data_IF_467644060760
#
_entry.id   IF_467644060760
#
_cell.length_a   1.000
_cell.length_b   1.000
_cell.length_c   1.000
_cell.angle_alpha   90.00
_cell.angle_beta   90.00
_cell.angle_gamma   90.00
#
_symmetry.space_group_name_H-M   'P 1'
#
loop_
_entity.id
_entity.type
_entity.pdbx_description
1 polymer ?
#
# COMPACT_ATOMS: atom_id res chain seq x y z
N UNK A 1 1.87 8.18 9.79
CA UNK A 1 0.62 9.32 9.34
C UNK A 1 0.57 8.88 7.72
N UNK A 2 1.85 8.21 7.09
CA UNK A 2 1.75 8.03 5.39
C UNK A 2 0.99 6.68 5.16
N UNK A 3 1.12 5.55 6.16
CA UNK A 3 -0.35 4.80 5.80
C UNK A 3 -1.73 4.96 6.26
N UNK A 4 -2.41 6.05 6.61
CA UNK A 4 -3.69 6.37 6.71
C UNK A 4 -4.04 7.24 5.55
N UNK A 5 -2.99 7.66 4.99
CA UNK A 5 -2.90 8.77 3.82
C UNK A 5 -2.99 7.15 2.55
N UNK A 6 -1.94 6.55 2.61
CA UNK A 6 -2.23 5.75 1.59
C UNK A 6 -3.40 4.57 1.00
N UNK A 7 -3.87 4.09 2.82
CA UNK A 7 -5.43 3.34 3.15
C UNK A 7 -6.53 4.45 2.45
N UNK A 8 -6.01 5.61 2.85
CA UNK A 8 -7.38 6.53 2.96
C UNK A 8 -7.26 6.84 1.11
N UNK A 9 -6.49 6.81 0.58
CA UNK A 9 -6.48 7.33 -1.35
C UNK A 9 -7.04 5.88 -2.19
N UNK A 10 -6.06 4.44 -1.03
CA UNK A 10 -6.58 3.28 -1.68
C UNK A 10 -8.24 2.96 -2.09
N UNK A 11 -8.48 3.40 -0.83
CA UNK A 11 -10.08 3.26 -0.35
C UNK A 11 -11.09 4.20 -0.97
N UNK A 12 -10.32 5.47 -1.94
CA UNK A 12 -11.15 6.07 -2.52
C UNK A 12 -10.38 5.75 -4.01
N UNK A 13 -9.87 4.79 -4.45
CA UNK A 13 -9.50 4.38 -5.64
C UNK A 13 -8.43 4.98 -6.67
N UNK A 14 -8.11 5.93 -5.91
CA UNK A 14 -7.30 6.80 -6.29
C UNK A 14 -5.42 6.05 -6.57
N UNK A 15 -5.49 5.44 -5.51
CA UNK A 15 -3.97 3.92 -5.76
C UNK A 15 -4.49 3.10 -5.83
N UNK A 16 -4.35 2.17 -7.57
CA UNK A 16 -4.00 0.90 -6.84
C UNK A 16 -3.18 0.23 -6.43
N UNK A 17 -2.88 -1.17 -5.89
CA UNK A 17 -2.30 -2.08 -5.27
C UNK A 17 -0.89 -2.09 -5.84
N UNK A 18 -0.44 -1.61 -7.13
CA UNK A 18 0.71 -1.52 -7.44
C UNK A 18 1.25 -0.47 -7.17
N UNK A 19 0.53 0.85 -7.02
CA UNK A 19 0.86 2.34 -6.10
C UNK A 19 0.86 2.12 -4.56
N UNK A 20 0.42 1.38 -4.06
CA UNK A 20 0.75 1.18 -2.77
C UNK A 20 2.25 0.37 -2.74
N UNK A 21 2.22 -0.49 -3.42
CA UNK A 21 3.48 -1.72 -3.43
C UNK A 21 4.93 -1.16 -3.82
N UNK A 22 4.73 0.09 -4.59
CA UNK A 22 6.01 1.39 -4.63
C UNK A 22 6.28 1.84 -3.50
N UNK A 23 5.02 2.46 -2.84
CA UNK A 23 5.45 3.06 -1.27
C UNK A 23 5.60 1.39 0.15
N UNK A 24 5.27 0.79 -0.73
CA UNK A 24 6.42 -0.53 0.00
C UNK A 24 8.11 -0.45 -0.39
N UNK A 25 8.10 -0.57 -1.85
CA UNK A 25 9.52 -0.61 -2.27
C UNK A 25 10.31 0.65 -1.78
N UNK A 26 9.71 1.92 -1.75
CA UNK A 26 10.28 3.22 -1.04
C UNK A 26 10.85 3.17 0.21
N UNK A 27 10.12 2.52 0.87
CA UNK A 27 9.95 2.11 2.62
C UNK A 27 9.13 3.03 3.09
N UNK A 28 8.15 3.64 2.75
CA UNK A 28 7.53 4.10 2.92
C UNK A 28 6.38 3.60 4.42
N UNK A 29 6.14 2.59 3.46
CA UNK A 29 4.91 1.55 4.38
C UNK A 29 5.94 -0.19 4.34
N UNK A 30 5.45 -1.23 5.21
CA UNK A 30 5.52 -2.42 5.25
C UNK A 30 4.57 -2.73 4.56
N UNK A 31 5.23 -4.57 4.38
CA UNK A 31 4.85 -5.13 3.77
C UNK A 31 3.17 -5.92 3.94
N UNK A 32 3.47 -6.15 5.62
CA UNK A 32 2.28 -5.70 6.57
C UNK A 32 1.18 -4.98 6.38
N UNK A 33 1.35 -3.85 6.06
CA UNK A 33 0.56 -2.20 5.82
C UNK A 33 0.03 -2.45 4.30
N UNK A 34 0.94 -2.98 3.32
CA UNK A 34 0.43 -2.92 1.98
C UNK A 34 -0.82 -4.15 2.37
N UNK A 35 -0.87 -5.49 2.88
CA UNK A 35 -1.45 -6.57 3.32
C UNK A 35 -3.13 -6.15 3.78
N UNK A 36 -2.79 -5.01 4.55
CA UNK A 36 -3.52 -4.31 5.45
C UNK A 36 -4.67 -3.39 4.72
N UNK A 37 -3.64 -2.71 3.75
CA UNK A 37 -4.36 -1.36 2.77
C UNK A 37 -5.14 -3.03 0.99
N UNK A 38 -4.36 -2.83 1.00
CA UNK A 38 -5.34 -3.73 -0.23
C UNK A 38 -5.70 -5.41 -0.11
N UNK A 39 -5.32 -5.44 0.71
CA UNK A 39 -6.17 -7.00 1.25
C UNK A 39 -5.15 -8.74 0.26
N UNK A 40 -4.41 -8.01 -0.52
CA UNK A 40 -3.19 -9.03 -0.63
C UNK A 40 -1.75 -9.03 0.00
N UNK A 41 -1.54 -10.00 -0.02
CA UNK A 41 -0.16 -10.33 0.22
C UNK A 41 0.72 -9.68 -0.97
N UNK A 42 1.96 -8.94 -0.37
CA UNK A 42 3.08 -8.42 -0.82
C UNK A 42 4.01 -9.50 -1.47
N UNK A 43 3.56 -9.87 -2.74
CA UNK A 43 4.65 -10.71 -3.68
C UNK A 43 5.50 -9.56 -4.31
N UNK A 44 6.90 -9.66 -3.80
CA UNK A 44 8.24 -9.60 -4.42
C UNK A 44 8.19 -9.77 -5.51
N UNK A 45 7.94 -9.72 -6.75
CA UNK A 45 8.23 -9.87 -7.86
C UNK A 45 9.30 -9.05 -9.09
#
# INVERSE_FOLDING_TARGET
MIYKIVKRYFDSQIYSAENVGMFVKSGKITAEQYAEITGQEYEVV
#
